data_IF_732680802331
#
_entry.id   IF_732680802331
#
_cell.length_a   1.000
_cell.length_b   1.000
_cell.length_c   1.000
_cell.angle_alpha   90.00
_cell.angle_beta   90.00
_cell.angle_gamma   90.00
#
_symmetry.space_group_name_H-M   'P 1'
#
loop_
_entity.id
_entity.type
_entity.pdbx_description
1 polymer ?
#
# COMPACT_ATOMS: atom_id res chain seq x y z
N UNK A 1 12.72 -10.91 14.42
CA UNK A 1 12.33 -9.56 14.80
C UNK A 1 10.77 -9.52 14.37
N UNK A 2 9.74 -8.82 15.25
CA UNK A 2 8.42 -9.32 14.38
C UNK A 2 8.33 -8.21 13.23
N UNK A 3 7.09 -8.90 12.27
CA UNK A 3 6.73 -7.43 11.32
C UNK A 3 6.72 -6.07 11.29
N UNK A 4 7.02 -5.49 10.23
CA UNK A 4 7.13 -4.19 10.69
C UNK A 4 5.58 -3.44 10.20
N UNK A 5 5.66 -2.42 10.58
CA UNK A 5 4.22 -1.59 10.20
C UNK A 5 4.73 -0.07 9.43
N UNK A 6 4.04 0.08 8.11
CA UNK A 6 4.68 1.03 7.42
C UNK A 6 3.18 2.25 7.30
N UNK A 7 3.43 3.51 7.58
CA UNK A 7 2.51 4.25 6.87
C UNK A 7 3.10 4.47 5.58
N UNK A 8 1.87 4.85 4.57
CA UNK A 8 2.00 5.87 3.14
C UNK A 8 1.44 6.73 3.03
N UNK A 9 2.20 7.69 2.84
CA UNK A 9 0.74 8.82 2.32
C UNK A 9 1.23 9.02 0.56
N UNK A 10 0.47 8.93 0.14
CA UNK A 10 -0.11 9.02 -1.54
C UNK A 10 -0.45 10.45 -1.98
N UNK A 11 0.53 11.32 -2.89
CA UNK A 11 -0.07 12.46 -3.61
C UNK A 11 -0.06 12.18 -5.10
N UNK A 12 -1.55 12.63 -5.52
CA UNK A 12 -1.85 11.79 -7.18
C UNK A 12 -0.39 12.97 -7.81
N UNK A 13 -0.43 12.87 -8.99
CA UNK A 13 0.21 13.26 -9.80
C UNK A 13 -0.28 14.09 -10.68
N UNK A 14 -0.53 15.25 -11.05
CA UNK A 14 -1.71 16.20 -11.59
C UNK A 14 -2.19 15.57 -12.91
N UNK A 15 -3.22 15.60 -12.92
CA UNK A 15 -3.60 14.62 -14.17
C UNK A 15 -4.09 13.15 -13.90
N UNK A 16 -3.86 12.16 -12.78
CA UNK A 16 -3.54 11.28 -12.81
C UNK A 16 -4.42 10.47 -11.95
N UNK A 17 -5.39 11.18 -11.40
CA UNK A 17 -6.29 10.75 -10.25
C UNK A 17 -7.43 10.23 -10.92
N UNK A 18 -7.80 10.20 -11.70
CA UNK A 18 -9.26 9.75 -12.89
C UNK A 18 -8.97 8.60 -13.41
N UNK A 19 -7.57 8.30 -14.05
CA UNK A 19 -7.53 7.17 -14.43
C UNK A 19 -6.83 6.05 -13.45
N UNK A 20 -6.73 6.71 -12.27
CA UNK A 20 -5.97 5.93 -11.05
C UNK A 20 -7.29 5.14 -10.57
N UNK A 21 -8.81 5.74 -10.35
CA UNK A 21 -9.62 5.43 -9.42
C UNK A 21 -10.55 4.53 -10.52
N UNK A 22 -10.57 4.74 -11.73
CA UNK A 22 -11.13 3.46 -12.62
C UNK A 22 -10.18 2.38 -12.62
N UNK A 23 -9.02 2.42 -13.03
CA UNK A 23 -8.64 1.06 -12.81
C UNK A 23 -8.60 0.15 -11.24
N UNK A 24 -8.29 1.19 -10.30
CA UNK A 24 -8.81 0.48 -9.06
C UNK A 24 -10.09 -0.09 -8.91
N UNK A 25 -11.21 0.67 -9.46
CA UNK A 25 -12.41 0.03 -9.32
C UNK A 25 -12.70 -1.05 -10.42
N UNK A 26 -11.70 -1.04 -11.69
CA UNK A 26 -11.90 -2.65 -12.47
C UNK A 26 -11.03 -3.61 -12.09
N UNK A 27 -9.78 -3.26 -11.03
CA UNK A 27 -9.41 -4.54 -10.23
C UNK A 27 -10.01 -5.02 -8.95
N UNK A 28 -10.70 -4.22 -8.87
CA UNK A 28 -11.95 -4.45 -7.49
C UNK A 28 -13.37 -5.17 -7.60
N UNK A 29 -13.42 -5.01 -9.16
CA UNK A 29 -14.51 -5.51 -9.36
C UNK A 29 -14.92 -7.24 -9.85
N UNK A 30 -15.70 -8.16 -9.57
CA UNK A 30 -15.77 -9.41 -9.53
C UNK A 30 -15.09 -9.80 -10.90
N UNK A 31 -13.76 -11.10 -10.42
CA UNK A 31 -12.74 -11.33 -11.43
C UNK A 31 -11.63 -10.28 -12.26
N UNK A 32 -11.82 -8.99 -11.09
CA UNK A 32 -11.14 -8.08 -11.43
C UNK A 32 -9.43 -8.42 -11.34
N UNK A 33 -8.75 -9.16 -10.49
CA UNK A 33 -7.70 -9.67 -10.43
C UNK A 33 -7.58 -9.21 -8.78
N UNK A 34 -8.17 -8.42 -8.15
CA UNK A 34 -7.69 -7.68 -7.30
C UNK A 34 -7.30 -8.95 -5.70
N UNK A 35 -8.37 -10.00 -5.24
CA UNK A 35 -7.90 -11.04 -5.04
C UNK A 35 -6.89 -11.58 -5.08
N UNK A 36 -6.80 -12.10 -6.45
CA UNK A 36 -5.35 -12.53 -6.46
C UNK A 36 -3.98 -11.57 -6.49
N UNK A 37 -3.94 -10.33 -6.46
CA UNK A 37 -3.06 -9.46 -6.08
C UNK A 37 -2.48 -9.55 -4.77
N UNK A 38 -3.65 -9.15 -3.74
CA UNK A 38 -3.80 -9.53 -2.28
C UNK A 38 -3.06 -10.90 -1.95
N UNK A 39 -3.83 -12.16 -2.45
CA UNK A 39 -2.94 -13.24 -2.46
C UNK A 39 -1.04 -13.23 -2.78
N UNK A 40 -0.57 -12.59 -4.05
CA UNK A 40 0.28 -12.48 -4.50
C UNK A 40 1.14 -11.29 -3.27
N UNK A 41 0.40 -10.42 -2.90
CA UNK A 41 1.25 -9.42 -2.00
C UNK A 41 1.09 -9.91 -0.61
N UNK A 42 0.78 -10.80 -0.04
CA UNK A 42 0.46 -11.78 0.90
C UNK A 42 1.91 -12.88 1.19
N UNK A 43 2.09 -13.40 0.05
CA UNK A 43 2.89 -14.68 0.05
C UNK A 43 4.57 -13.70 -0.43
N UNK A 44 4.22 -12.59 -0.62
CA UNK A 44 5.70 -11.82 -1.08
C UNK A 44 6.04 -10.87 0.20
N UNK A 45 5.19 -11.13 1.60
CA UNK A 45 5.68 -10.26 2.46
C UNK A 45 4.86 -9.17 2.65
N UNK A 46 3.71 -8.67 2.01
CA UNK A 46 2.92 -7.28 2.27
C UNK A 46 1.58 -8.05 2.43
N UNK A 47 1.18 -7.59 3.58
CA UNK A 47 -0.28 -7.95 3.84
C UNK A 47 -0.99 -6.25 4.83
N UNK A 48 -2.28 -6.70 4.29
CA UNK A 48 -3.04 -5.72 5.42
C UNK A 48 -2.89 -3.86 4.98
N UNK A 49 -3.20 -4.02 3.82
CA UNK A 49 -3.36 -2.84 2.87
C UNK A 49 -4.65 -1.81 3.21
N UNK A 50 -4.51 -0.45 4.36
CA UNK A 50 -5.85 -0.18 4.62
C UNK A 50 -5.59 0.88 3.86
N UNK A 51 -6.26 1.04 3.33
CA UNK A 51 -6.49 2.33 1.89
C UNK A 51 -7.49 3.49 2.81
N UNK A 52 -7.11 4.78 2.31
CA UNK A 52 -8.04 6.00 3.43
C UNK A 52 -7.55 7.10 2.55
N UNK A 53 -8.37 7.22 1.25
CA UNK A 53 -8.36 8.46 0.62
C UNK A 53 -9.11 9.71 1.45
N UNK A 54 -8.46 10.92 1.15
CA UNK A 54 -8.94 11.79 1.80
C UNK A 54 -9.98 12.71 0.67
N UNK A 55 -9.90 12.51 -0.74
CA UNK A 55 -10.31 13.13 -1.54
C UNK A 55 -10.28 12.60 -2.90
N UNK A 56 -10.97 13.07 -4.02
CA UNK A 56 -10.51 12.49 -5.31
C UNK A 56 -8.99 12.73 -5.76
N UNK A 57 -8.52 13.78 -5.69
CA UNK A 57 -7.31 14.34 -6.03
C UNK A 57 -6.52 14.26 -4.69
N UNK A 58 -6.83 13.11 -3.78
CA UNK A 58 -5.95 13.09 -2.69
C UNK A 58 -5.73 14.27 -1.82
N UNK A 59 -4.79 13.91 -0.82
CA UNK A 59 -4.15 12.64 -0.43
C UNK A 59 -4.63 11.09 -0.37
N UNK A 60 -4.27 10.47 -0.30
CA UNK A 60 -4.32 9.25 0.30
C UNK A 60 -3.59 8.68 1.42
N UNK A 61 -4.19 8.23 2.08
CA UNK A 61 -3.11 7.15 3.20
C UNK A 61 -3.02 5.74 3.15
N UNK A 62 -1.78 4.99 3.85
CA UNK A 62 -2.27 3.40 3.85
C UNK A 62 -1.36 3.36 4.88
N UNK A 63 -2.31 1.93 5.48
CA UNK A 63 -1.28 1.21 6.09
C UNK A 63 -0.94 0.21 6.01
N UNK A 64 0.25 -0.73 6.21
CA UNK A 64 0.80 -2.24 5.65
C UNK A 64 1.45 -2.54 6.54
N UNK A 65 1.32 -3.87 6.57
CA UNK A 65 2.17 -4.58 7.41
C UNK A 65 3.36 -5.06 6.65
N UNK A 66 4.32 -5.07 6.53
CA UNK A 66 5.53 -6.01 6.35
C UNK A 66 6.20 -6.96 6.78
N UNK A 67 6.61 -8.41 6.00
CA UNK A 67 7.07 -9.57 6.96
C UNK A 67 8.65 -8.95 7.54
N UNK A 68 9.48 -9.72 8.36
CA UNK A 68 10.25 -9.19 8.53
C UNK A 68 11.18 -9.57 7.64
N UNK A 69 12.52 -9.10 8.12
CA UNK A 69 13.66 -9.04 6.92
C UNK A 69 13.47 -7.99 5.71
N UNK A 70 12.17 -7.64 4.99
CA UNK A 70 12.09 -6.70 4.29
C UNK A 70 12.26 -4.97 4.75
N UNK A 71 13.64 -4.34 4.13
CA UNK A 71 13.86 -3.50 3.90
C UNK A 71 12.96 -1.96 3.61
N UNK A 72 12.93 -0.92 4.41
CA UNK A 72 12.03 0.40 3.67
C UNK A 72 12.29 0.50 2.35
N UNK A 73 13.34 0.06 1.66
CA UNK A 73 13.71 0.40 0.34
C UNK A 73 13.04 -0.35 -1.14
N UNK A 74 13.13 -1.53 -0.51
CA UNK A 74 11.64 -2.37 -0.57
C UNK A 74 11.15 -2.59 -0.81
N UNK A 75 10.29 -1.90 0.25
CA UNK A 75 9.13 -1.62 0.73
C UNK A 75 8.48 -1.01 -0.18
N UNK A 76 9.43 0.92 -0.23
CA UNK A 76 9.16 2.02 -1.12
C UNK A 76 8.93 1.35 -2.79
N UNK A 77 9.94 0.23 -3.07
CA UNK A 77 9.70 -0.20 -4.20
C UNK A 77 8.59 -1.02 -4.97
N UNK A 78 8.15 -1.82 -3.76
CA UNK A 78 6.92 -2.59 -3.86
C UNK A 78 5.51 -1.74 -4.20
N UNK A 79 5.93 -0.79 -3.10
CA UNK A 79 4.38 0.82 -3.37
C UNK A 79 4.68 1.65 -4.66
N UNK A 80 5.68 1.98 -5.06
CA UNK A 80 5.78 2.34 -6.37
C UNK A 80 5.87 1.57 -7.84
N UNK A 81 5.93 0.36 -7.74
CA UNK A 81 5.70 -0.52 -8.47
C UNK A 81 4.31 -1.43 -9.08
N UNK A 82 4.18 -2.13 -9.90
CA UNK A 82 3.25 -2.25 -10.57
C UNK A 82 2.26 -3.56 -9.72
N UNK A 83 2.76 -4.61 -8.76
CA UNK A 83 2.41 -4.79 -7.95
C UNK A 83 1.57 -4.15 -6.74
N UNK A 84 2.01 -3.03 -6.28
CA UNK A 84 1.89 -2.10 -5.41
C UNK A 84 0.72 -1.08 -5.74
N UNK A 85 0.52 -0.29 -5.03
CA UNK A 85 -1.08 0.29 -5.33
C UNK A 85 -0.86 1.36 -6.56
N UNK A 86 0.24 1.45 -7.04
CA UNK A 86 0.34 1.95 -8.21
C UNK A 86 -0.12 1.70 -9.48
N UNK A 87 -0.54 0.54 -9.35
CA UNK A 87 -0.84 -0.44 -10.60
C UNK A 87 0.08 -0.28 -12.04
N UNK A 88 1.10 0.19 -11.72
CA UNK A 88 2.38 0.41 -12.50
C UNK A 88 2.31 1.59 -13.08
N UNK A 89 1.01 2.61 -12.85
CA UNK A 89 0.14 3.67 -13.63
C UNK A 89 1.16 5.27 -13.63
N UNK A 90 2.80 5.48 -12.88
CA UNK A 90 2.99 6.31 -12.28
C UNK A 90 2.05 6.82 -11.86
N UNK A 91 0.88 6.47 -11.07
CA UNK A 91 -0.53 7.82 -10.78
C UNK A 91 0.16 8.52 -9.18
N UNK A 92 1.08 7.99 -8.38
CA UNK A 92 1.31 8.63 -7.17
C UNK A 92 2.64 8.75 -7.03
N UNK A 93 2.84 10.12 -6.21
CA UNK A 93 4.19 9.90 -5.57
C UNK A 93 3.97 9.37 -4.28
N UNK A 94 4.84 8.45 -3.49
CA UNK A 94 4.99 7.60 -2.68
C UNK A 94 5.60 7.82 -1.53
N UNK A 95 5.33 7.70 -0.01
CA UNK A 95 6.47 8.91 0.84
C UNK A 95 5.71 7.57 1.81
N UNK A 96 6.91 6.15 1.82
CA UNK A 96 6.95 5.27 2.72
C UNK A 96 7.47 5.35 3.95
N UNK A 97 6.86 5.55 5.22
CA UNK A 97 7.66 5.57 6.49
C UNK A 97 7.23 4.68 7.99
N UNK A 98 8.33 3.67 8.16
CA UNK A 98 8.18 3.03 9.18
C UNK A 98 7.34 3.48 10.47
N UNK A 99 6.38 2.46 11.23
CA UNK A 99 5.77 2.91 12.41
C UNK A 99 6.87 3.03 13.56
N UNK A 100 6.97 3.47 14.14
CA UNK A 100 7.77 3.19 15.57
C UNK A 100 6.62 2.62 16.19
N UNK A 101 6.69 1.83 16.32
CA UNK A 101 5.41 0.35 17.10
C UNK A 101 5.77 0.29 18.71
N UNK A 102 6.41 1.26 19.14
CA UNK A 102 7.39 0.65 20.41
C UNK A 102 6.87 1.84 20.92
N UNK A 103 7.06 3.39 20.43
CA UNK A 103 7.01 4.21 20.56
C UNK A 103 4.57 4.88 20.58
N UNK A 104 4.44 4.27 19.95
CA UNK A 104 2.92 3.51 19.79
C UNK A 104 2.39 3.23 20.30
N UNK A 105 3.28 1.95 21.09
CA UNK A 105 2.76 1.34 22.64
C UNK A 105 1.83 -0.23 21.75
N UNK A 106 1.73 -0.03 21.04
CA UNK A 106 0.50 -1.33 20.19
C UNK A 106 0.97 -0.89 18.83
N UNK A 107 1.00 -2.15 18.25
CA UNK A 107 0.96 -1.90 16.56
C UNK A 107 -0.68 -1.45 16.20
N UNK A 108 -0.81 -0.76 14.89
CA UNK A 108 -1.72 -0.46 14.25
C UNK A 108 -3.14 -1.66 14.13
N UNK A 109 -2.79 -2.65 13.35
CA UNK A 109 -3.72 -3.68 13.45
C UNK A 109 -2.86 -5.06 14.10
N UNK A 110 -3.44 -6.43 14.58
CA UNK A 110 -3.13 -7.60 14.68
C UNK A 110 -2.06 -7.68 13.54
N UNK A 111 -1.04 -8.38 13.84
CA UNK A 111 0.13 -8.57 13.10
C UNK A 111 0.19 -10.25 12.39
N UNK A 112 -0.10 -10.38 10.73
CA UNK A 112 -0.32 -11.58 10.28
C UNK A 112 0.97 -12.29 10.05
N UNK A 113 1.92 -11.72 10.38
CA UNK A 113 3.42 -12.47 10.42
C UNK A 113 3.75 -12.49 11.34
#
# INVERSE_FOLDING_TARGET
>A
MASKFFHVQHEFRIGKSETWWETAQLAMAPGGGWDEAVAKNLEAGFFNHSFCPIGLEGPAFCIWEVREGISAEEFQEFIDGPMGVNFGLGAWMNICREIDVELAGNAPYPRKF
#
